data_IF_154843017260
#
_entry.id   IF_154843017260
#
_cell.length_a   1.000
_cell.length_b   1.000
_cell.length_c   1.000
_cell.angle_alpha   90.00
_cell.angle_beta   90.00
_cell.angle_gamma   90.00
#
_symmetry.space_group_name_H-M   'P 1'
#
loop_
_entity.id
_entity.type
_entity.pdbx_description
1 polymer ?
#
# COMPACT_ATOMS: atom_id res chain seq x y z
N UNK A 1 -15.08 -13.51 -10.85
CA UNK A 1 -14.44 -13.31 -9.97
C UNK A 1 -13.04 -14.36 -9.90
N UNK A 2 -12.02 -13.87 -9.04
CA UNK A 2 -10.40 -14.91 -9.39
C UNK A 2 -10.84 -15.50 -7.65
N UNK A 3 -10.93 -17.06 -7.38
CA UNK A 3 -10.76 -17.32 -5.88
C UNK A 3 -9.03 -17.58 -5.91
N UNK A 4 -8.18 -17.69 -4.73
CA UNK A 4 -7.34 -18.32 -4.62
C UNK A 4 -7.37 -18.75 -3.19
N UNK A 5 -6.88 -19.90 -2.82
CA UNK A 5 -6.94 -20.54 -1.18
C UNK A 5 -5.91 -20.00 -0.26
N UNK A 6 -6.42 -19.37 0.80
CA UNK A 6 -5.51 -18.62 1.77
C UNK A 6 -4.44 -19.62 2.49
N UNK A 7 -5.09 -20.97 2.44
CA UNK A 7 -4.16 -21.83 3.02
C UNK A 7 -2.71 -22.08 2.12
N UNK A 8 -2.86 -22.48 0.85
CA UNK A 8 -1.93 -22.02 -0.53
C UNK A 8 -1.25 -21.27 -0.52
N UNK A 9 -1.73 -19.97 -0.35
CA UNK A 9 -1.02 -18.67 0.07
C UNK A 9 0.42 -18.69 1.12
N UNK A 10 -0.21 -19.23 2.35
CA UNK A 10 0.52 -19.66 3.38
C UNK A 10 1.66 -20.59 3.38
N UNK A 11 1.32 -21.58 2.51
CA UNK A 11 2.04 -22.51 2.16
C UNK A 11 3.30 -22.12 1.36
N UNK A 12 2.77 -21.19 0.50
CA UNK A 12 3.77 -20.24 -0.50
C UNK A 12 4.81 -18.96 0.00
N UNK A 13 4.79 -19.26 1.38
CA UNK A 13 5.02 -18.72 2.20
C UNK A 13 4.83 -16.68 2.44
N UNK A 14 3.30 -16.68 1.43
CA UNK A 14 2.57 -15.09 1.85
C UNK A 14 2.09 -15.49 3.17
N UNK A 15 2.35 -14.39 3.82
CA UNK A 15 1.35 -13.96 5.18
C UNK A 15 0.39 -12.83 5.15
N UNK A 16 -0.65 -13.15 6.19
CA UNK A 16 -1.50 -12.43 6.50
C UNK A 16 -0.88 -11.05 6.98
N UNK A 17 -1.59 -10.33 5.63
CA UNK A 17 -1.30 -8.41 5.97
C UNK A 17 -0.14 -8.18 5.24
N UNK A 18 0.27 -9.15 4.29
CA UNK A 18 1.34 -8.53 3.18
C UNK A 18 0.21 -8.03 2.19
N UNK A 19 0.49 -7.23 1.37
CA UNK A 19 0.34 -6.71 -0.33
C UNK A 19 0.61 -7.16 -0.83
N UNK A 20 0.08 -8.22 -1.75
CA UNK A 20 0.36 -8.63 -3.05
C UNK A 20 0.17 -8.01 -4.33
N UNK A 21 1.11 -8.11 -5.06
CA UNK A 21 0.92 -7.50 -6.40
C UNK A 21 1.23 -8.66 -7.53
N UNK A 22 -0.29 -8.47 -8.18
CA UNK A 22 -0.98 -9.23 -8.90
C UNK A 22 -0.47 -9.20 -10.60
N UNK A 23 0.49 -9.89 -11.47
CA UNK A 23 0.83 -10.03 -12.27
C UNK A 23 0.09 -11.00 -13.15
N UNK A 24 -0.37 -10.74 -14.58
CA UNK A 24 -0.49 -11.45 -15.22
C UNK A 24 0.53 -11.48 -16.66
N UNK A 25 0.90 -12.52 -17.04
CA UNK A 25 1.75 -12.80 -18.40
C UNK A 25 2.06 -13.79 -19.02
N UNK A 26 1.81 -14.44 -20.26
CA UNK A 26 1.75 -15.40 -21.11
C UNK A 26 0.34 -16.70 -20.42
N UNK A 27 -0.45 -16.32 -19.81
CA UNK A 27 -1.37 -17.55 -19.05
C UNK A 27 -0.94 -17.49 -17.79
N UNK A 28 0.29 -16.82 -17.53
CA UNK A 28 0.25 -17.46 -15.71
C UNK A 28 0.16 -16.37 -14.83
N UNK A 29 -0.70 -16.52 -13.67
CA UNK A 29 -0.58 -15.92 -12.60
C UNK A 29 0.63 -15.53 -11.91
N UNK A 30 1.05 -14.45 -11.79
CA UNK A 30 2.45 -14.44 -10.87
C UNK A 30 2.03 -13.52 -9.61
N UNK A 31 1.99 -13.94 -8.21
CA UNK A 31 1.78 -13.25 -7.72
C UNK A 31 3.03 -12.78 -6.68
N UNK A 32 3.37 -11.29 -6.61
CA UNK A 32 4.67 -10.93 -6.05
C UNK A 32 4.27 -10.12 -4.32
N UNK A 33 4.30 -10.65 -3.51
CA UNK A 33 4.65 -10.55 -1.79
C UNK A 33 4.95 -8.91 -2.05
N UNK A 34 4.54 -8.02 -1.74
CA UNK A 34 5.57 -6.53 -1.24
C UNK A 34 6.26 -6.87 -0.51
N UNK A 35 7.88 -6.23 -0.92
CA UNK A 35 8.48 -6.39 -0.22
C UNK A 35 8.73 -5.11 1.12
N UNK A 36 8.95 -6.02 2.41
CA UNK A 36 8.32 -5.19 3.61
C UNK A 36 9.12 -3.41 3.65
N UNK A 37 10.54 -3.60 3.07
CA UNK A 37 11.00 -2.46 2.59
C UNK A 37 10.06 -1.47 1.98
N UNK A 38 10.05 -1.35 0.90
CA UNK A 38 8.58 -0.50 0.12
C UNK A 38 7.28 -0.70 0.96
N UNK A 39 6.59 -1.56 1.68
CA UNK A 39 5.51 -1.51 2.56
C UNK A 39 5.63 -0.28 3.36
N UNK A 40 6.75 -0.22 4.14
CA UNK A 40 6.94 1.26 5.08
C UNK A 40 7.48 2.20 4.40
N UNK A 41 8.27 1.99 3.38
CA UNK A 41 8.51 3.56 2.45
C UNK A 41 6.96 4.02 2.21
N UNK A 42 6.08 3.41 1.64
CA UNK A 42 4.77 3.76 1.02
C UNK A 42 3.91 3.98 2.36
N UNK A 43 4.34 3.67 3.63
CA UNK A 43 3.48 3.70 4.71
C UNK A 43 4.36 5.44 5.48
N UNK A 44 5.44 5.24 5.36
CA UNK A 44 6.07 6.62 5.36
C UNK A 44 5.87 8.07 4.68
N UNK A 45 5.53 7.72 3.34
CA UNK A 45 5.16 8.53 2.21
C UNK A 45 3.45 8.69 2.46
N UNK A 46 3.07 8.23 2.95
CA UNK A 46 1.10 8.49 3.20
C UNK A 46 2.00 9.78 4.22
N UNK A 47 2.30 8.85 5.75
CA UNK A 47 2.28 9.75 7.22
C UNK A 47 2.87 11.72 6.35
N UNK A 48 4.07 11.11 5.69
CA UNK A 48 4.59 12.72 5.27
C UNK A 48 3.59 13.83 4.26
N UNK A 49 2.93 12.94 3.55
CA UNK A 49 1.92 13.30 2.71
C UNK A 49 0.50 14.31 3.46
N UNK A 50 0.50 13.61 5.08
CA UNK A 50 -1.01 13.92 5.38
C UNK A 50 -0.52 15.19 6.24
N UNK A 51 0.77 15.07 7.04
CA UNK A 51 1.40 16.12 7.43
C UNK A 51 1.52 17.39 6.81
N UNK A 52 1.99 17.48 5.23
CA UNK A 52 2.04 18.11 4.35
C UNK A 52 0.23 19.16 4.26
N UNK A 53 -0.30 17.97 4.01
CA UNK A 53 -1.67 18.58 3.89
C UNK A 53 -2.23 19.23 4.95
N UNK A 54 -1.99 18.53 5.82
CA UNK A 54 -2.27 19.15 7.40
C UNK A 54 -1.97 20.93 7.29
N UNK A 55 -0.94 20.91 6.95
CA UNK A 55 0.10 22.55 7.55
C UNK A 55 -0.72 23.13 6.24
N UNK A 56 -0.76 22.83 5.15
CA UNK A 56 -1.53 23.56 4.17
C UNK A 56 -2.79 24.14 4.62
N UNK A 57 -3.53 23.01 4.97
CA UNK A 57 -5.19 23.29 5.70
C UNK A 57 -4.84 23.91 6.55
N UNK A 58 -4.03 24.20 7.14
CA UNK A 58 -3.74 25.01 8.41
C UNK A 58 -3.21 26.80 8.27
N UNK A 59 -2.65 26.33 7.24
CA UNK A 59 -2.18 27.97 7.03
C UNK A 59 -3.18 28.78 5.67
N UNK A 60 -4.38 28.34 4.75
CA UNK A 60 -5.55 28.38 4.69
C UNK A 60 -6.28 29.02 5.32
N UNK A 61 -6.41 28.27 6.61
CA UNK A 61 -7.63 28.92 7.65
C UNK A 61 -6.72 30.05 8.11
N UNK A 62 -5.85 30.23 8.34
CA UNK A 62 -5.13 31.74 8.95
C UNK A 62 -5.46 32.42 7.93
N UNK A 63 -5.25 32.84 6.77
CA UNK A 63 -4.94 33.23 5.41
C UNK A 63 -6.87 33.92 4.93
N UNK A 64 -7.37 32.92 5.56
CA UNK A 64 -9.47 32.93 5.23
C UNK A 64 -9.97 34.16 6.63
N UNK A 65 -9.12 33.45 7.60
CA UNK A 65 -9.42 34.92 8.83
C UNK A 65 -8.98 35.86 8.68
N UNK A 66 -8.16 36.67 8.11
CA UNK A 66 -7.84 37.77 7.79
C UNK A 66 -8.21 38.50 6.72
#
# INVERSE_FOLDING_TARGET
MLKISAKWLREAGFEIGTGVTVKISKGCLILLADNNEVQELRRELYQVKQAIKGMCDAMFSVLNES
#
